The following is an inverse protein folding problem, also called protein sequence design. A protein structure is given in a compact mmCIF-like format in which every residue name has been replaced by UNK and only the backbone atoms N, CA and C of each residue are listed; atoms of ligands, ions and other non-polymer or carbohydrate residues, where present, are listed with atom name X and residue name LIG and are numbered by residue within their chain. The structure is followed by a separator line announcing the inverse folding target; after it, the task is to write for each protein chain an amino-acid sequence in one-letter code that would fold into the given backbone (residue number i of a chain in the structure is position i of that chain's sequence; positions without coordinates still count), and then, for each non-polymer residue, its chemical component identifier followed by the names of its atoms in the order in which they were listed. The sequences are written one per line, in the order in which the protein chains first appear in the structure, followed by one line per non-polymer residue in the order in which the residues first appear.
data_IF_291771478235
#
_entry.id   IF_291771478235
#
_cell.length_a   1.000
_cell.length_b   1.000
_cell.length_c   1.000
_cell.angle_alpha   90.00
_cell.angle_beta   90.00
_cell.angle_gamma   90.00
#
_symmetry.space_group_name_H-M   'P 1'
#
loop_
_entity.id
_entity.type
_entity.pdbx_description
1 polymer ?
#
# COMPACT_ATOMS: atom_id res chain seq x y z
N UNK A 1 -15.56 -8.55 29.00
CA UNK A 1 -16.49 -8.49 27.66
C UNK A 1 -14.94 -8.24 26.99
N UNK A 2 -15.25 -8.93 25.91
CA UNK A 2 -13.88 -9.35 25.27
C UNK A 2 -13.60 -8.26 23.88
N UNK A 3 -13.44 -7.21 23.60
CA UNK A 3 -13.51 -6.38 22.41
C UNK A 3 -11.91 -6.81 21.53
N UNK A 4 -11.76 -7.27 20.14
CA UNK A 4 -11.04 -6.79 19.58
C UNK A 4 -10.67 -5.45 18.56
N UNK A 5 -9.81 -4.96 18.31
CA UNK A 5 -9.48 -3.95 18.00
C UNK A 5 -8.44 -4.01 16.96
N UNK A 6 -8.74 -4.00 15.50
CA UNK A 6 -7.69 -4.12 14.15
C UNK A 6 -7.72 -2.58 13.60
N UNK A 7 -5.78 -2.66 13.69
CA UNK A 7 -5.24 -1.45 12.88
C UNK A 7 -4.48 -1.53 12.00
N UNK A 8 -4.02 -0.94 11.33
CA UNK A 8 -3.04 -1.15 10.20
C UNK A 8 -1.79 -1.31 10.84
N UNK A 9 -0.94 -1.37 11.28
CA UNK A 9 0.50 -1.31 11.53
C UNK A 9 0.71 -0.65 13.14
N UNK A 10 1.96 -1.54 13.52
CA UNK A 10 2.32 -1.13 15.08
C UNK A 10 2.43 0.42 15.84
N UNK A 11 2.75 1.06 14.86
CA UNK A 11 2.83 2.53 15.47
C UNK A 11 1.01 3.01 15.57
N UNK A 12 0.01 2.57 15.00
CA UNK A 12 -0.83 2.74 15.40
C UNK A 12 -1.40 2.10 16.70
N UNK A 13 -1.20 0.77 16.48
CA UNK A 13 -1.09 -0.17 17.24
C UNK A 13 -0.87 0.56 18.67
N UNK A 14 0.43 0.74 18.56
CA UNK A 14 1.17 0.94 19.72
C UNK A 14 0.27 2.08 20.45
N UNK A 15 0.23 3.75 19.84
CA UNK A 15 -0.87 4.40 20.19
C UNK A 15 -1.91 4.10 20.57
N UNK A 16 -2.67 3.40 19.88
CA UNK A 16 -3.93 2.87 20.57
C UNK A 16 -4.06 2.20 22.32
N UNK A 17 -2.98 1.24 22.12
CA UNK A 17 -2.89 1.12 23.33
C UNK A 17 -2.20 2.12 24.72
N UNK A 18 -1.47 2.98 24.38
CA UNK A 18 -1.02 3.92 25.27
C UNK A 18 -2.29 5.22 25.63
N UNK A 19 -2.57 5.37 24.67
CA UNK A 19 -4.20 6.11 24.53
C UNK A 19 -5.44 5.45 25.51
N UNK A 20 -4.93 4.18 26.10
CA UNK A 20 -5.53 3.51 27.37
C UNK A 20 -7.71 3.24 26.18
N UNK A 21 -7.27 2.66 24.94
CA UNK A 21 -8.11 2.07 24.29
C UNK A 21 -8.43 0.73 24.92
N UNK A 22 -9.51 0.00 25.48
CA UNK A 22 -9.56 -0.97 26.10
C UNK A 22 -10.07 -2.05 24.76
N UNK A 23 -9.20 -3.23 24.98
CA UNK A 23 -9.69 -4.35 23.86
C UNK A 23 -8.28 -4.94 23.60
N UNK A 24 -8.22 -5.90 22.58
CA UNK A 24 -7.24 -6.64 22.14
C UNK A 24 -6.92 -6.28 21.17
N UNK A 25 -5.49 -5.44 20.97
CA UNK A 25 -4.97 -4.95 19.98
C UNK A 25 -4.64 -5.39 18.99
N UNK A 26 -4.98 -5.74 17.77
CA UNK A 26 -4.32 -6.31 16.55
C UNK A 26 -3.64 -5.83 15.60
N UNK A 27 -2.64 -5.15 15.44
CA UNK A 27 -2.04 -4.70 13.82
C UNK A 27 -2.23 -5.33 12.93
N UNK A 28 -2.56 -4.74 11.71
CA UNK A 28 -3.19 -5.93 10.19
C UNK A 28 -1.13 -6.27 9.34
N UNK A 29 -0.74 -5.52 9.48
CA UNK A 29 0.53 -5.30 8.97
C UNK A 29 0.70 -6.38 7.60
N UNK A 30 -0.03 -5.68 6.41
CA UNK A 30 0.43 -6.56 5.03
C UNK A 30 0.35 -4.94 4.33
N UNK A 31 1.14 -5.49 3.56
CA UNK A 31 1.35 -3.90 2.69
C UNK A 31 1.11 -4.41 1.45
N UNK A 32 -0.57 -4.35 0.94
CA UNK A 32 -1.40 -4.55 -0.12
C UNK A 32 -1.06 -3.88 -1.20
N UNK A 33 -0.53 -2.46 -1.47
CA UNK A 33 -0.41 -2.22 -2.34
C UNK A 33 0.68 -2.51 -3.13
N UNK A 34 1.43 -3.74 -2.82
CA UNK A 34 2.87 -3.91 -3.12
C UNK A 34 2.91 -5.17 -3.54
N UNK A 35 3.13 -6.14 -4.45
CA UNK A 35 3.45 -7.94 -4.80
C UNK A 35 2.23 -8.08 -5.55
N UNK A 36 2.09 -9.19 -5.16
CA UNK A 36 0.78 -9.95 -5.43
C UNK A 36 0.05 -10.51 -4.50
N UNK A 37 -1.59 -9.67 -5.08
CA UNK A 37 -2.63 -10.20 -4.02
C UNK A 37 -3.90 -10.74 -4.80
N UNK A 38 -3.32 -11.88 -5.62
CA UNK A 38 -4.68 -12.70 -6.57
C UNK A 38 -5.30 -13.39 -6.22
N UNK A 39 -6.34 -13.46 -7.30
CA UNK A 39 -7.73 -14.51 -6.25
C UNK A 39 -7.42 -15.91 -6.91
N UNK A 40 -7.68 -16.23 -4.77
CA UNK A 40 -7.19 -17.59 -4.62
C UNK A 40 -8.79 -18.29 -4.06
N UNK A 41 -8.47 -19.39 -3.62
CA UNK A 41 -9.32 -20.45 -3.27
C UNK A 41 -9.79 -20.26 -2.01
N UNK A 42 -8.95 -19.34 -0.99
CA UNK A 42 -9.16 -19.40 0.08
C UNK A 42 -8.01 -18.74 0.69
N UNK A 43 -8.51 -17.90 1.86
CA UNK A 43 -7.68 -16.97 2.79
C UNK A 43 -6.15 -17.48 3.13
N UNK A 44 -6.30 -19.05 3.22
CA UNK A 44 -4.98 -19.83 3.53
C UNK A 44 -4.06 -19.55 2.52
N UNK A 45 -4.21 -19.87 1.22
CA UNK A 45 -3.26 -19.89 -0.07
C UNK A 45 -2.82 -18.09 -0.48
N UNK A 46 -3.72 -17.01 -0.34
CA UNK A 46 -3.80 -15.58 0.01
C UNK A 46 -2.38 -15.49 0.73
N UNK A 47 -2.78 -15.76 1.87
CA UNK A 47 -1.50 -15.91 2.92
C UNK A 47 -0.62 -16.38 2.77
N UNK A 48 -0.09 -17.54 2.10
CA UNK A 48 0.87 -18.24 1.78
C UNK A 48 1.46 -17.11 0.51
N UNK A 49 1.04 -16.59 -0.44
CA UNK A 49 1.70 -16.08 -1.07
C UNK A 49 1.96 -14.71 -0.81
N UNK A 50 1.38 -13.95 0.46
CA UNK A 50 2.07 -12.80 0.95
C UNK A 50 3.19 -12.99 1.74
N UNK A 51 3.40 -14.25 2.37
CA UNK A 51 4.24 -14.66 3.09
C UNK A 51 5.60 -14.68 2.72
N UNK A 52 5.40 -15.16 1.06
CA UNK A 52 6.33 -15.37 0.06
C UNK A 52 7.12 -14.10 -0.18
N UNK A 53 6.10 -13.09 -0.78
CA UNK A 53 6.63 -12.04 -0.89
C UNK A 53 6.86 -10.85 0.35
N UNK A 54 6.53 -11.00 1.72
CA UNK A 54 6.40 -10.29 2.51
C UNK A 54 7.92 -10.63 2.67
N UNK A 55 8.33 -11.81 2.76
CA UNK A 55 9.90 -12.44 3.67
C UNK A 55 11.19 -11.98 2.39
N UNK A 56 10.59 -11.94 1.03
CA UNK A 56 11.79 -11.83 0.19
C UNK A 56 12.15 -10.07 0.19
N UNK A 57 10.82 -9.30 0.56
CA UNK A 57 11.60 -7.79 0.73
C UNK A 57 11.91 -7.56 2.35
N UNK A 58 11.96 -8.61 3.12
CA UNK A 58 12.70 -8.40 4.39
C UNK A 58 13.64 -9.20 4.83
N UNK A 59 13.95 -9.01 6.43
CA UNK A 59 15.59 -9.92 6.89
C UNK A 59 14.65 -11.61 7.63
N UNK A 60 12.98 -10.91 7.42
CA UNK A 60 12.07 -12.01 7.78
C UNK A 60 12.26 -13.57 7.51
N UNK A 61 12.30 -14.80 8.17
CA UNK A 61 12.32 -16.33 7.46
C UNK A 61 10.70 -16.18 6.83
N UNK A 62 10.46 -16.72 5.32
CA UNK A 62 9.03 -17.09 5.59
C UNK A 62 7.85 -17.54 6.23
N UNK A 63 8.70 -18.55 6.73
CA UNK A 63 8.06 -18.96 8.03
C UNK A 63 7.67 -18.66 8.89
N UNK A 64 8.17 -17.21 9.22
CA UNK A 64 7.79 -16.59 10.02
C UNK A 64 7.18 -15.49 10.44
N UNK A 65 6.96 -14.88 9.10
CA UNK A 65 5.82 -13.88 8.57
C UNK A 65 4.26 -15.09 8.24
N UNK A 66 4.80 -16.11 7.69
CA UNK A 66 3.63 -16.63 7.63
C UNK A 66 3.10 -17.18 8.65
N UNK A 67 3.37 -17.56 9.98
CA UNK A 67 3.02 -17.82 11.29
C UNK A 67 2.31 -16.51 11.84
N UNK A 68 3.11 -15.14 11.36
CA UNK A 68 2.55 -14.24 12.16
C UNK A 68 1.41 -13.62 11.61
N UNK A 69 0.98 -13.70 9.98
CA UNK A 69 -0.38 -13.41 9.40
C UNK A 69 -1.47 -14.52 9.64
N UNK A 70 -0.97 -15.63 10.05
CA UNK A 70 -2.04 -16.74 10.36
C UNK A 70 -2.07 -16.42 11.66
N UNK A 71 -1.77 -16.47 13.07
CA UNK A 71 -1.77 -15.55 13.98
C UNK A 71 -2.95 -14.32 14.15
N UNK A 72 -2.45 -13.75 13.14
CA UNK A 72 -3.63 -12.50 12.71
C UNK A 72 -4.69 -12.80 12.49
N UNK A 73 -4.65 -13.73 10.87
CA UNK A 73 -6.00 -14.00 10.69
C UNK A 73 -7.01 -15.29 11.66
N UNK A 74 -6.44 -15.47 12.50
CA UNK A 74 -6.82 -16.27 13.24
C UNK A 74 -8.07 -15.79 14.71
N UNK A 75 -7.86 -14.24 14.77
CA UNK A 75 -8.53 -13.18 15.25
C UNK A 75 -10.23 -12.96 14.82
N UNK A 76 -9.85 -13.45 13.17
CA UNK A 76 -10.86 -13.09 12.35
C UNK A 76 -12.15 -14.46 12.36
N UNK A 77 -11.08 -15.94 12.31
CA UNK A 77 -11.98 -16.88 12.45
C UNK A 77 -12.65 -17.08 14.14
N UNK A 78 -11.79 -16.52 14.87
CA UNK A 78 -12.46 -16.75 16.14
C UNK A 78 -13.38 -15.31 16.20
N UNK A 79 -14.05 -14.91 15.27
CA UNK A 79 -15.05 -13.14 15.42
C UNK A 79 -15.89 -13.50 16.35
N UNK A 80 -16.61 -14.81 16.64
CA UNK A 80 -18.01 -15.45 17.46
C UNK A 80 -17.31 -14.82 19.37
N UNK A 81 -16.30 -14.95 19.29
CA UNK A 81 -15.52 -14.93 20.77
C UNK A 81 -15.65 -13.59 21.46
N UNK A 82 -15.78 -12.73 20.97
CA UNK A 82 -15.35 -11.02 20.73
C UNK A 82 -16.81 -10.40 20.92
N UNK A 83 -17.51 -10.04 21.75
CA UNK A 83 -18.71 -9.10 22.08
C UNK A 83 -18.72 -7.86 21.17
N UNK A 84 -17.74 -7.43 20.48
CA UNK A 84 -17.34 -5.75 20.24
C UNK A 84 -16.07 -6.20 19.02
N UNK A 85 -16.14 -6.11 17.57
CA UNK A 85 -14.87 -5.31 17.23
C UNK A 85 -14.88 -4.50 16.48
N UNK A 86 -13.54 -3.68 16.46
CA UNK A 86 -13.52 -2.25 15.96
C UNK A 86 -12.51 -1.97 15.12
N UNK A 87 -12.60 -1.35 13.96
CA UNK A 87 -11.57 -1.42 13.17
C UNK A 87 -11.25 0.17 12.94
N UNK A 88 -9.69 0.55 13.28
CA UNK A 88 -9.35 1.63 13.47
C UNK A 88 -8.29 2.03 11.86
N UNK A 89 -9.22 2.98 11.46
CA UNK A 89 -8.31 2.58 9.78
C UNK A 89 -7.77 4.64 9.26
N UNK A 90 -7.16 4.36 9.04
CA UNK A 90 -6.66 5.69 7.97
C UNK A 90 -7.37 6.20 6.58
N UNK A 91 -6.96 7.22 6.32
CA UNK A 91 -7.46 7.89 4.73
C UNK A 91 -6.50 7.38 3.65
N UNK A 92 -5.67 6.57 3.83
CA UNK A 92 -4.77 6.51 2.53
C UNK A 92 -4.34 4.41 2.15
N UNK A 93 -4.24 4.69 0.93
CA UNK A 93 -4.19 3.77 0.22
C UNK A 93 -3.90 2.74 1.21
N UNK A 94 -2.60 2.36 1.72
CA UNK A 94 -2.42 1.55 2.64
C UNK A 94 -3.58 0.70 3.61
N UNK A 95 -3.94 1.91 4.27
CA UNK A 95 -5.09 1.22 5.20
C UNK A 95 -6.61 1.11 4.83
N UNK A 96 -6.67 1.59 3.41
CA UNK A 96 -7.95 1.67 2.84
C UNK A 96 -8.12 0.02 2.23
N UNK A 97 -6.69 -0.37 1.44
CA UNK A 97 -7.02 -1.64 1.30
C UNK A 97 -7.17 -3.02 2.25
N UNK A 98 -6.35 -2.85 3.42
CA UNK A 98 -6.17 -3.49 4.54
C UNK A 98 -7.69 -3.58 5.39
N UNK A 99 -8.80 -2.43 5.05
CA UNK A 99 -9.86 -2.62 5.48
C UNK A 99 -10.93 -3.10 4.63
N UNK A 100 -10.98 -2.87 3.57
CA UNK A 100 -11.66 -3.66 2.31
C UNK A 100 -11.58 -5.05 2.61
N UNK A 101 -9.92 -5.81 3.01
CA UNK A 101 -9.94 -7.06 2.97
C UNK A 101 -10.37 -7.82 4.20
N UNK A 102 -10.18 -7.00 5.89
CA UNK A 102 -10.84 -7.23 7.27
C UNK A 102 -12.61 -7.31 6.66
N UNK A 103 -13.06 -6.30 5.93
CA UNK A 103 -14.41 -6.35 6.11
C UNK A 103 -14.74 -7.20 5.22
N UNK A 104 -14.34 -7.79 3.92
CA UNK A 104 -14.59 -8.83 3.49
C UNK A 104 -14.31 -9.89 3.64
N UNK A 105 -13.66 -10.45 4.65
CA UNK A 105 -13.19 -11.66 5.45
C UNK A 105 -14.46 -11.89 6.65
N UNK A 106 -15.02 -10.88 7.39
CA UNK A 106 -16.15 -10.41 8.05
C UNK A 106 -16.99 -10.97 7.45
N UNK A 107 -17.62 -10.16 6.03
CA UNK A 107 -18.69 -10.45 5.24
C UNK A 107 -18.76 -12.03 5.10
N UNK A 108 -17.71 -12.64 4.54
CA UNK A 108 -17.59 -14.31 4.46
C UNK A 108 -17.88 -15.15 5.34
N UNK A 109 -17.23 -14.61 6.97
CA UNK A 109 -17.58 -15.15 8.08
C UNK A 109 -19.14 -15.16 8.71
N UNK A 110 -20.22 -14.64 8.20
CA UNK A 110 -21.15 -13.87 8.53
C UNK A 110 -21.25 -13.28 9.36
N UNK A 111 -20.57 -12.24 9.85
CA UNK A 111 -20.35 -11.75 10.81
C UNK A 111 -20.42 -9.66 10.55
N UNK A 112 -22.12 -9.73 10.87
CA UNK A 112 -22.68 -9.06 10.37
C UNK A 112 -22.95 -7.43 11.79
N UNK A 113 -22.81 -7.99 12.89
CA UNK A 113 -23.47 -7.12 14.15
C UNK A 113 -21.92 -7.18 14.85
N UNK A 114 -22.39 -5.96 15.67
CA UNK A 114 -21.14 -5.62 16.83
C UNK A 114 -19.69 -5.18 15.94
N UNK A 115 -20.15 -4.71 14.66
CA UNK A 115 -18.58 -4.36 13.81
C UNK A 115 -18.60 -2.81 13.61
N UNK A 116 -17.62 -2.28 14.21
CA UNK A 116 -17.85 -0.65 14.53
C UNK A 116 -16.50 -0.07 13.88
N UNK A 117 -16.30 0.80 13.08
CA UNK A 117 -15.64 1.35 12.67
C UNK A 117 -15.06 3.10 12.59
N UNK A 118 -13.86 3.45 12.74
CA UNK A 118 -13.90 4.68 13.05
C UNK A 118 -12.23 4.72 11.81
N UNK A 119 -12.89 5.71 10.93
CA UNK A 119 -11.57 6.02 9.73
C UNK A 119 -11.55 7.44 10.27
N UNK A 120 -9.99 7.59 10.75
CA UNK A 120 -9.31 8.52 10.77
C UNK A 120 -8.96 9.39 9.33
N UNK A 121 -9.10 11.03 9.33
CA UNK A 121 -8.68 11.58 8.71
C UNK A 121 -7.29 12.08 8.46
N UNK A 122 -6.00 11.17 9.24
CA UNK A 122 -5.55 11.65 9.70
C UNK A 122 -4.61 10.40 10.18
N UNK A 123 -3.29 10.74 10.21
CA UNK A 123 -2.59 8.94 10.51
C UNK A 123 -2.18 9.17 12.70
N UNK A 124 -2.73 8.13 12.74
CA UNK A 124 -3.13 7.75 14.01
C UNK A 124 -1.91 7.42 14.85
N UNK A 125 -0.79 6.89 14.12
CA UNK A 125 0.57 6.52 14.75
C UNK A 125 1.60 8.05 14.76
N UNK A 126 0.69 9.05 13.92
CA UNK A 126 1.33 10.39 14.87
C UNK A 126 0.76 11.39 15.08
N UNK A 127 -0.30 10.26 15.93
CA UNK A 127 -0.93 11.77 16.98
C UNK A 127 -0.45 11.73 18.35
N UNK A 128 -0.60 12.44 19.29
CA UNK A 128 -0.62 12.09 20.98
C UNK A 128 -2.04 11.21 21.29
N UNK A 129 -1.92 10.91 22.62
CA UNK A 129 -2.89 10.02 23.19
C UNK A 129 -4.19 10.46 22.88
N UNK A 130 -4.13 11.89 23.70
CA UNK A 130 -5.14 12.45 24.27
C UNK A 130 -6.24 12.83 22.38
N UNK A 131 -5.34 12.95 21.52
CA UNK A 131 -6.06 13.44 20.51
C UNK A 131 -6.92 11.83 19.25
N UNK A 132 -6.19 11.00 19.81
CA UNK A 132 -6.51 9.85 19.05
C UNK A 132 -8.13 9.13 19.96
N UNK A 133 -7.95 9.58 21.19
CA UNK A 133 -9.34 9.66 22.09
C UNK A 133 -10.31 9.99 21.06
N UNK A 134 -10.43 11.58 20.73
CA UNK A 134 -11.23 12.05 19.88
C UNK A 134 -11.82 11.85 18.41
N UNK A 135 -10.94 10.37 17.85
CA UNK A 135 -11.47 9.75 17.27
C UNK A 135 -12.30 8.43 17.21
N UNK A 136 -13.31 7.99 18.54
CA UNK A 136 -14.11 7.61 18.88
C UNK A 136 -15.52 8.13 18.16
N UNK A 137 -15.22 9.62 18.35
CA UNK A 137 -16.65 10.55 17.81
C UNK A 137 -16.63 10.36 16.49
N UNK A 138 -16.38 9.85 15.35
CA UNK A 138 -16.14 9.26 14.03
C UNK A 138 -16.67 7.78 14.36
N UNK A 139 -17.00 7.43 15.34
CA UNK A 139 -16.97 5.84 15.39
C UNK A 139 -18.94 5.66 14.92
N UNK A 140 -19.22 4.47 13.69
CA UNK A 140 -20.26 3.94 13.69
C UNK A 140 -20.15 2.78 13.26
N UNK A 141 -21.31 2.01 12.94
CA UNK A 141 -21.63 0.66 12.90
C UNK A 141 -21.65 0.28 11.39
N UNK A 142 -20.97 -0.19 11.20
CA UNK A 142 -20.65 -1.29 9.82
C UNK A 142 -21.87 -1.74 9.23
N UNK A 143 -22.76 -1.14 8.21
CA UNK A 143 -23.61 -2.07 7.65
C UNK A 143 -23.73 -3.32 6.87
N UNK A 144 -24.64 -4.02 6.70
CA UNK A 144 -24.31 -4.89 5.95
C UNK A 144 -24.16 -4.58 4.09
N UNK A 145 -24.47 -3.28 4.12
CA UNK A 145 -23.99 -2.93 2.68
C UNK A 145 -22.72 -2.75 2.65
N UNK A 146 -22.19 -1.72 3.58
CA UNK A 146 -20.57 -1.48 3.62
C UNK A 146 -19.49 -3.04 3.76
N UNK A 147 -20.29 -4.26 4.08
CA UNK A 147 -19.52 -5.46 4.25
C UNK A 147 -19.81 -6.23 2.10
N UNK A 148 -20.50 -5.60 1.73
CA UNK A 148 -20.85 -5.69 0.27
C UNK A 148 -20.04 -5.40 -0.32
N UNK A 149 -19.86 -3.90 -0.22
CA UNK A 149 -18.84 -2.86 -1.18
C UNK A 149 -17.51 -3.23 -1.38
N UNK A 150 -17.06 -3.35 0.63
CA UNK A 150 -15.67 -4.25 0.93
C UNK A 150 -15.70 -5.50 -0.02
N UNK A 151 -16.06 -6.41 0.10
CA UNK A 151 -16.21 -7.74 -0.83
C UNK A 151 -16.03 -7.16 -2.23
N UNK A 152 -16.79 -6.44 -2.41
CA UNK A 152 -17.03 -6.10 -4.16
C UNK A 152 -15.59 -5.65 -4.45
N UNK A 153 -15.40 -4.60 -3.73
CA UNK A 153 -13.97 -3.95 -4.23
C UNK A 153 -12.49 -4.10 -4.33
N UNK A 154 -12.91 -5.47 -2.93
CA UNK A 154 -11.55 -6.25 -2.74
C UNK A 154 -11.39 -7.51 -3.96
N UNK A 155 -12.70 -8.06 -4.30
CA UNK A 155 -12.83 -8.83 -5.44
C UNK A 155 -12.31 -8.31 -6.61
N UNK A 156 -12.58 -6.86 -6.77
CA UNK A 156 -12.29 -6.07 -8.16
C UNK A 156 -10.40 -5.99 -8.15
N UNK A 157 -9.94 -5.50 -6.97
CA UNK A 157 -8.49 -5.73 -6.95
C UNK A 157 -7.82 -6.61 -6.76
N UNK A 158 -8.34 -7.97 -7.10
CA UNK A 158 -7.47 -9.45 -6.90
C UNK A 158 -7.65 -9.46 -8.64
N UNK A 159 -8.14 -9.39 -9.65
CA UNK A 159 -8.46 -9.78 -10.37
C UNK A 159 -7.16 -9.76 -11.69
N UNK A 160 -6.88 -10.12 -12.19
CA UNK A 160 -6.05 -10.86 -13.04
C UNK A 160 -5.59 -9.37 -13.90
N UNK A 161 -6.74 -8.20 -14.32
CA UNK A 161 -6.62 -7.46 -15.11
C UNK A 161 -7.37 -5.75 -13.84
N UNK A 162 -6.75 -5.10 -14.50
CA UNK A 162 -6.90 -3.78 -13.52
C UNK A 162 -8.34 -3.21 -14.09
N UNK A 163 -9.29 -3.57 -14.71
CA UNK A 163 -10.52 -2.84 -15.39
C UNK A 163 -11.99 -2.84 -14.69
N UNK A 164 -11.98 -4.13 -13.59
CA UNK A 164 -12.98 -4.06 -12.53
C UNK A 164 -12.45 -2.86 -11.84
N UNK A 165 -11.31 -3.13 -11.17
CA UNK A 165 -10.98 -1.85 -10.16
C UNK A 165 -10.61 -0.53 -10.88
N UNK A 166 -10.69 -0.47 -11.98
CA UNK A 166 -11.00 1.08 -12.54
C UNK A 166 -12.06 1.38 -12.66
N UNK A 167 -13.39 0.74 -12.90
CA UNK A 167 -14.80 0.67 -12.64
C UNK A 167 -15.31 1.11 -11.34
N UNK A 168 -14.26 -0.05 -10.02
CA UNK A 168 -14.39 0.48 -8.85
C UNK A 168 -14.05 2.38 -8.37
N UNK A 169 -13.24 2.70 -9.05
CA UNK A 169 -12.65 4.22 -8.83
C UNK A 169 -13.45 5.28 -9.23
N UNK A 170 -14.62 4.86 -10.02
CA UNK A 170 -15.70 5.77 -10.19
C UNK A 170 -16.30 5.78 -9.25
N UNK A 171 -17.10 5.01 -8.24
CA UNK A 171 -17.93 4.83 -7.60
C UNK A 171 -17.38 5.05 -6.15
N UNK A 172 -18.41 6.32 -5.80
CA UNK A 172 -18.24 6.60 -4.28
C UNK A 172 -19.07 5.59 -3.14
N UNK A 173 -18.33 4.77 -2.09
CA UNK A 173 -19.58 3.58 -1.69
C UNK A 173 -19.99 4.51 -0.47
N UNK A 174 -20.95 4.44 -0.21
CA UNK A 174 -21.57 4.64 1.51
C UNK A 174 -20.59 4.00 2.42
N UNK A 175 -20.67 4.51 3.21
CA UNK A 175 -19.86 4.54 4.52
C UNK A 175 -17.70 4.38 4.22
N UNK A 176 -17.76 4.51 3.39
CA UNK A 176 -15.96 4.89 3.00
C UNK A 176 -15.76 6.29 2.13
N UNK A 177 -15.59 7.12 3.27
CA UNK A 177 -15.62 8.33 2.40
C UNK A 177 -14.19 8.66 2.10
N UNK A 178 -13.03 8.07 1.86
CA UNK A 178 -11.87 7.69 1.32
C UNK A 178 -11.33 6.33 0.24
N UNK A 179 -12.15 5.68 0.27
CA UNK A 179 -11.78 4.19 -0.39
C UNK A 179 -11.97 4.50 -2.21
N UNK A 180 -12.64 5.63 -2.37
CA UNK A 180 -12.63 6.12 -3.83
C UNK A 180 -11.14 6.59 -4.35
N UNK A 181 -10.79 7.49 -3.30
CA UNK A 181 -9.54 8.38 -3.42
C UNK A 181 -8.35 7.09 -3.47
N UNK A 182 -8.46 6.42 -2.61
CA UNK A 182 -7.35 5.27 -2.19
C UNK A 182 -7.00 4.35 -3.78
N UNK A 183 -8.18 3.84 -3.79
CA UNK A 183 -8.31 2.90 -5.56
C UNK A 183 -8.09 4.23 -6.53
N UNK A 184 -8.25 5.08 -6.85
CA UNK A 184 -7.76 5.86 -7.54
C UNK A 184 -6.19 5.86 -7.53
N UNK A 185 -5.57 6.15 -6.52
CA UNK A 185 -3.98 6.42 -6.87
C UNK A 185 -3.28 5.12 -6.43
N UNK A 186 -4.25 3.72 -6.46
CA UNK A 186 -3.68 2.59 -6.70
C UNK A 186 -3.31 2.24 -8.09
N UNK A 187 -4.39 3.22 -9.23
CA UNK A 187 -4.56 3.24 -10.49
C UNK A 187 -3.43 3.90 -10.95
N UNK A 188 -2.81 4.70 -10.21
CA UNK A 188 -1.70 5.52 -10.54
C UNK A 188 -0.50 5.11 -10.27
N UNK A 189 -0.43 3.74 -9.94
CA UNK A 189 0.51 3.10 -9.87
C UNK A 189 1.00 2.54 -11.03
N UNK A 190 0.25 1.99 -11.77
CA UNK A 190 0.51 1.65 -13.48
C UNK A 190 1.16 2.39 -14.18
N UNK A 191 1.77 1.82 -15.15
CA UNK A 191 2.27 2.48 -16.11
C UNK A 191 1.83 3.73 -16.76
N UNK A 192 2.07 5.27 -16.60
CA UNK A 192 1.62 6.23 -17.62
C UNK A 192 1.29 6.25 -18.89
N UNK A 193 0.76 6.77 -19.61
CA UNK A 193 0.26 6.69 -21.21
C UNK A 193 1.60 7.39 -21.93
N UNK A 194 1.75 7.86 -21.68
CA UNK A 194 3.21 8.82 -22.17
C UNK A 194 4.66 8.32 -21.94
N UNK A 195 5.10 8.22 -20.55
CA UNK A 195 6.64 7.90 -20.11
C UNK A 195 6.57 6.45 -19.58
N UNK A 196 5.56 5.55 -19.44
CA UNK A 196 5.33 4.45 -18.94
C UNK A 196 5.92 4.45 -17.72
N UNK A 197 5.95 5.55 -17.08
CA UNK A 197 6.27 5.66 -15.04
C UNK A 197 4.87 5.42 -14.53
N UNK A 198 4.90 4.75 -13.04
CA UNK A 198 4.25 5.26 -12.34
C UNK A 198 3.96 6.39 -11.80
N UNK A 199 3.34 7.20 -10.82
CA UNK A 199 3.31 8.32 -10.38
C UNK A 199 4.55 8.40 -9.02
N UNK A 200 4.53 7.58 -8.16
CA UNK A 200 5.73 7.19 -7.16
C UNK A 200 6.51 7.59 -8.19
N UNK A 201 7.17 7.07 -9.70
CA UNK A 201 8.63 6.80 -10.00
C UNK A 201 9.16 8.23 -10.70
N UNK A 202 7.80 8.76 -11.02
CA UNK A 202 7.52 10.45 -11.60
C UNK A 202 7.70 11.64 -10.88
N UNK A 203 7.04 10.88 -9.55
CA UNK A 203 7.48 12.00 -8.41
C UNK A 203 8.96 11.82 -8.01
N UNK A 204 9.47 10.54 -8.00
CA UNK A 204 11.11 10.58 -7.86
C UNK A 204 11.84 11.49 -9.02
N UNK A 205 11.87 11.37 -10.10
CA UNK A 205 12.64 11.85 -11.25
C UNK A 205 12.34 13.14 -11.07
N UNK A 206 11.03 13.88 -11.41
CA UNK A 206 10.48 14.82 -10.92
C UNK A 206 11.45 15.97 -9.88
N UNK A 207 11.43 15.19 -8.43
CA UNK A 207 12.22 15.61 -7.01
C UNK A 207 13.48 15.99 -7.59
N UNK A 208 13.85 15.11 -7.82
CA UNK A 208 15.61 15.01 -8.34
C UNK A 208 15.82 15.87 -9.64
N UNK A 209 15.38 16.15 -10.78
CA UNK A 209 15.18 17.33 -11.60
C UNK A 209 15.78 18.74 -11.15
N UNK A 210 14.58 18.96 -9.79
CA UNK A 210 14.43 20.18 -8.78
C UNK A 210 15.43 20.63 -7.98
N UNK A 211 16.68 19.09 -8.11
CA UNK A 211 17.65 19.60 -7.10
C UNK A 211 17.72 18.40 -5.84
N UNK A 212 16.18 18.03 -5.50
CA UNK A 212 16.66 17.28 -4.45
C UNK A 212 17.11 15.76 -4.52
N UNK A 213 18.13 16.04 -4.16
CA UNK A 213 19.36 14.88 -5.03
C UNK A 213 19.55 13.36 -4.18
N UNK A 214 19.24 13.97 -2.66
CA UNK A 214 19.55 12.66 -1.92
C UNK A 214 18.22 11.89 -1.37
N UNK A 215 18.36 10.74 -1.14
CA UNK A 215 17.36 9.62 -0.75
C UNK A 215 16.40 10.16 0.54
N UNK A 216 16.79 10.33 1.63
CA UNK A 216 16.42 10.57 2.76
C UNK A 216 15.34 12.41 2.02
N UNK A 217 15.80 13.14 1.99
CA UNK A 217 15.20 14.31 1.58
C UNK A 217 14.22 14.09 0.29
N UNK A 218 15.09 13.35 -0.25
CA UNK A 218 13.66 12.80 -1.57
C UNK A 218 12.27 12.23 -0.93
N UNK A 219 12.76 11.42 -0.01
CA UNK A 219 11.49 10.68 0.49
C UNK A 219 10.59 11.28 0.97
N UNK A 220 11.06 12.74 1.92
CA UNK A 220 10.14 13.47 2.61
C UNK A 220 9.40 14.25 1.10
N UNK A 221 10.01 14.64 0.06
CA UNK A 221 9.46 15.38 -0.51
C UNK A 221 8.48 14.39 -1.46
N UNK A 222 8.69 13.18 -1.71
CA UNK A 222 7.60 12.26 -2.55
C UNK A 222 6.14 12.35 -1.59
N UNK A 223 6.60 11.72 -0.80
CA UNK A 223 5.80 11.95 0.65
C UNK A 223 4.35 13.28 0.94
N UNK A 224 5.57 14.38 0.39
CA UNK A 224 4.58 15.71 0.82
C UNK A 224 3.95 16.20 -0.86
N UNK A 225 3.61 15.09 -1.76
CA UNK A 225 3.41 15.41 -3.36
C UNK A 225 2.48 14.37 -2.87
N UNK A 226 1.98 13.56 -1.66
CA UNK A 226 0.44 13.06 -1.90
C UNK A 226 -0.08 13.78 -1.31
N UNK A 227 -1.67 13.47 -1.44
CA UNK A 227 -2.91 13.70 -1.00
C UNK A 227 -3.18 13.37 -0.36
N UNK A 228 -2.80 11.67 0.18
CA UNK A 228 -2.86 10.44 1.91
C UNK A 228 -1.37 10.18 1.50
N UNK A 229 -0.38 10.35 1.82
CA UNK A 229 0.73 9.42 2.30
C UNK A 229 0.74 8.07 2.66
N UNK A 230 0.99 6.75 1.96
CA UNK A 230 0.39 5.71 2.08
C UNK A 230 2.04 4.54 1.88
N UNK A 231 2.88 5.25 1.65
CA UNK A 231 4.55 4.33 1.29
C UNK A 231 5.36 5.05 2.30
N UNK A 232 5.64 3.59 2.68
CA UNK A 232 6.81 3.74 3.82
C UNK A 232 8.53 3.75 3.10
N UNK A 233 9.40 4.08 4.05
CA UNK A 233 10.50 4.39 3.90
C UNK A 233 11.27 3.00 2.86
N UNK A 234 11.10 1.66 3.46
CA UNK A 234 11.25 0.36 2.49
C UNK A 234 11.00 0.80 1.26
N UNK A 235 9.62 0.15 0.93
CA UNK A 235 9.26 0.78 -0.38
C UNK A 235 9.92 1.85 -1.40
N UNK A 236 9.63 2.81 -1.05
CA UNK A 236 10.10 3.55 -1.00
C UNK A 236 11.78 3.80 -2.13
N UNK A 237 12.54 3.21 -0.85
CA UNK A 237 13.77 2.86 -1.21
C UNK A 237 14.51 1.50 -2.26
N UNK A 238 13.24 0.58 -2.64
CA UNK A 238 13.04 -0.76 -3.38
C UNK A 238 12.70 0.43 -4.88
N UNK A 239 11.92 1.24 -4.96
CA UNK A 239 11.55 1.84 -6.27
C UNK A 239 12.74 2.71 -6.71
N UNK A 240 13.16 3.32 -5.86
CA UNK A 240 14.32 4.30 -6.19
C UNK A 240 15.45 3.41 -6.42
N UNK A 241 15.83 2.65 -5.62
CA UNK A 241 16.89 1.41 -6.13
C UNK A 241 16.58 1.00 -7.91
N UNK A 242 15.62 0.92 -8.29
CA UNK A 242 15.20 0.32 -9.13
C UNK A 242 15.21 1.72 -10.52
N UNK A 243 14.83 2.63 -10.07
CA UNK A 243 15.40 3.49 -11.12
C UNK A 243 16.90 3.66 -11.20
N UNK A 244 17.53 3.24 -10.49
CA UNK A 244 19.38 3.66 -10.45
C UNK A 244 19.63 2.03 -11.21
N UNK A 245 19.09 0.80 -11.29
CA UNK A 245 19.39 -0.16 -11.38
C UNK A 245 18.91 -1.10 -12.42
N UNK A 246 18.15 -0.59 -12.55
CA UNK A 246 17.60 -1.37 -14.27
C UNK A 246 17.96 -1.26 -15.65
N UNK A 247 17.59 -1.73 -16.46
CA UNK A 247 18.90 -2.41 -17.48
C UNK A 247 18.89 -1.29 -18.18
N UNK A 248 18.12 -0.11 -18.16
CA UNK A 248 18.52 1.88 -18.89
C UNK A 248 17.98 2.31 -17.81
N UNK A 249 19.09 2.79 -16.85
CA UNK A 249 18.86 3.96 -15.05
C UNK A 249 18.14 4.94 -15.96
N UNK A 250 17.20 5.46 -15.10
CA UNK A 250 16.34 6.47 -15.34
C UNK A 250 17.02 7.41 -14.02
N UNK A 251 18.15 7.28 -13.02
CA UNK A 251 18.86 7.58 -12.03
C UNK A 251 20.06 6.98 -12.16
N UNK A 252 21.51 7.76 -11.59
CA UNK A 252 22.76 7.58 -11.25
C UNK A 252 22.78 7.95 -10.16
N UNK A 253 24.10 7.64 -9.25
CA UNK A 253 24.64 8.21 -7.95
C UNK A 253 24.60 7.10 -6.84
N UNK A 254 23.37 5.95 -7.06
CA UNK A 254 23.20 4.74 -6.09
C UNK A 254 24.72 4.04 -6.52
N UNK A 255 25.58 3.67 -4.98
CA UNK A 255 26.77 2.73 -5.41
C UNK A 255 26.41 0.80 -5.21
N UNK A 256 24.98 0.87 -4.73
CA UNK A 256 24.48 -0.81 -4.48
C UNK A 256 23.13 -0.20 -4.80
N UNK A 257 22.35 -1.61 -4.97
CA UNK A 257 21.09 -2.02 -5.03
C UNK A 257 20.54 -1.89 -3.47
N UNK A 258 18.89 -1.36 -3.60
CA UNK A 258 18.63 -1.00 -1.99
C UNK A 258 18.29 -2.82 -1.64
N UNK A 259 19.04 -3.32 -0.71
CA UNK A 259 18.37 -4.34 -0.20
C UNK A 259 18.04 -4.38 1.59
N UNK A 260 17.47 -5.53 2.37
CA UNK A 260 17.06 -5.56 3.50
C UNK A 260 18.75 -4.87 4.34
N UNK A 261 19.60 -5.74 4.13
CA UNK A 261 21.10 -5.56 4.94
C UNK A 261 21.75 -4.09 4.97
N UNK A 262 21.22 -3.61 3.62
CA UNK A 262 21.69 -2.12 3.78
C UNK A 262 21.45 -1.33 5.06
N UNK A 263 20.22 -1.57 5.35
CA UNK A 263 19.43 -0.58 6.53
C UNK A 263 20.04 -1.35 7.74
N UNK A 264 20.72 -2.69 7.95
CA UNK A 264 21.56 -2.85 9.24
C UNK A 264 23.02 -2.54 9.22
N UNK A 265 23.54 -2.23 8.26
CA UNK A 265 24.20 -1.79 8.62
C UNK A 265 25.09 -0.68 8.37
N UNK A 266 25.17 0.51 8.93
CA UNK A 266 25.22 1.92 9.71
C UNK A 266 25.91 2.44 8.41
N UNK A 267 27.09 1.54 8.10
CA UNK A 267 27.94 2.81 6.92
C UNK A 267 27.03 2.30 5.76
N UNK A 268 26.68 1.09 4.92
CA UNK A 268 26.34 1.41 4.04
C UNK A 268 25.14 1.97 4.13
N UNK A 269 23.93 1.99 5.26
CA UNK A 269 22.98 2.70 5.15
C UNK A 269 23.17 4.05 5.15
N UNK A 270 24.53 4.87 5.97
CA UNK A 270 24.89 6.23 5.32
C UNK A 270 25.18 6.54 4.11
N UNK A 271 25.78 5.60 3.41
CA UNK A 271 26.45 5.54 2.15
C UNK A 271 25.12 5.64 1.55
N UNK A 272 24.31 4.74 1.58
CA UNK A 272 22.73 4.64 0.57
C UNK A 272 21.96 6.16 0.92
N UNK A 273 21.47 6.20 2.38
CA UNK A 273 20.75 7.96 2.47
C UNK A 273 21.61 8.97 1.91
N UNK A 274 22.74 9.08 1.95
CA UNK A 274 23.56 10.40 1.51
C UNK A 274 24.10 10.28 0.12
N UNK A 275 23.73 9.31 -0.73
CA UNK A 275 24.27 9.67 -2.09
C UNK A 275 23.71 10.28 -2.62
N UNK A 276 24.02 10.97 -3.78
CA UNK A 276 23.91 12.38 -5.15
C UNK A 276 23.15 11.59 -5.98
N UNK A 277 22.20 11.76 -6.04
CA UNK A 277 21.26 11.29 -7.27
C UNK A 277 21.08 12.30 -8.28
N UNK A 278 21.16 11.98 -9.34
CA UNK A 278 21.37 12.56 -10.74
C UNK A 278 20.73 12.02 -11.74
N UNK A 279 19.59 12.90 -12.71
CA UNK A 279 19.07 12.20 -13.71
C UNK A 279 20.50 11.63 -14.78
N UNK A 280 20.10 10.65 -15.29
CA UNK A 280 20.05 10.14 -16.55
C UNK A 280 19.58 10.86 -18.05
N UNK A 281 20.43 10.89 -19.12
CA UNK A 281 19.67 11.40 -20.53
C UNK A 281 18.42 10.77 -20.39
N UNK A 282 18.45 9.54 -20.40
CA UNK A 282 16.72 8.87 -20.74
C UNK A 282 16.07 8.97 -19.31
N UNK A 283 16.75 9.53 -18.37
CA UNK A 283 15.83 9.67 -17.27
C UNK A 283 15.14 11.50 -17.51
N UNK A 284 16.08 12.00 -18.18
CA UNK A 284 15.49 13.34 -18.62
C UNK A 284 14.19 13.25 -19.73
N UNK A 285 14.89 12.49 -20.40
CA UNK A 285 13.29 12.03 -21.73
C UNK A 285 12.84 11.18 -21.49
N UNK A 286 12.19 10.41 -20.53
CA UNK A 286 11.49 9.68 -19.56
C UNK A 286 10.53 10.94 -19.35
N UNK A 287 11.07 11.53 -18.25
CA UNK A 287 10.21 12.45 -17.60
C UNK A 287 9.49 13.52 -18.13
N UNK A 288 10.42 13.98 -19.61
CA UNK A 288 9.72 15.18 -20.64
C UNK A 288 8.60 14.05 -21.44
N UNK A 289 8.49 12.74 -21.01
CA UNK A 289 7.30 12.01 -22.12
C UNK A 289 8.12 12.16 -23.52
N UNK A 290 8.94 11.99 -24.12
CA UNK A 290 9.60 12.09 -25.12
C UNK A 290 9.75 10.19 -25.60
N UNK A 291 10.57 9.76 -24.49
CA UNK A 291 10.63 8.06 -24.33
C UNK A 291 9.26 7.53 -23.34
N UNK A 292 9.14 6.55 -23.93
CA UNK A 292 8.33 5.55 -23.18
C UNK A 292 9.32 4.06 -22.37
N UNK A 293 9.69 4.49 -20.47
CA UNK A 293 9.79 3.58 -20.09
C UNK A 293 10.40 2.10 -20.26
N UNK A 294 9.19 1.43 -20.75
CA UNK A 294 8.80 -0.08 -21.42
C UNK A 294 9.59 -0.06 -22.52
N UNK A 295 9.57 0.97 -23.51
CA UNK A 295 10.55 0.46 -24.63
C UNK A 295 11.91 0.18 -24.37
N UNK A 296 12.63 0.71 -23.08
CA UNK A 296 14.27 0.42 -22.64
C UNK A 296 14.42 -0.01 -21.63
N UNK A 297 13.44 -0.94 -20.52
CA UNK A 297 13.51 -1.16 -19.17
C UNK A 297 12.43 -2.25 -19.17
N UNK A 298 12.57 -3.81 -18.75
CA UNK A 298 11.56 -4.84 -18.25
C UNK A 298 10.88 -4.33 -17.38
N UNK A 299 9.15 -4.44 -17.31
CA UNK A 299 7.99 -3.96 -16.49
C UNK A 299 7.99 -5.65 -15.47
N UNK A 300 7.99 -5.75 -14.86
CA UNK A 300 8.17 -6.77 -14.03
C UNK A 300 7.22 -6.38 -12.46
N UNK A 301 5.81 -6.14 -12.20
CA UNK A 301 5.45 -5.68 -11.38
C UNK A 301 3.71 -5.73 -10.98
N UNK A 302 3.33 -5.85 -9.50
CA UNK A 302 1.50 -6.39 -9.13
C UNK A 302 1.15 -5.19 -9.16
N UNK A 303 -0.56 -5.06 -9.10
CA UNK A 303 -1.06 -3.95 -8.57
C UNK A 303 -2.20 -5.27 -8.43
N UNK A 304 -2.19 -5.21 -7.01
CA UNK A 304 -3.44 -6.52 -6.69
C UNK A 304 -3.33 -7.56 -7.35
N UNK A 305 -3.88 -7.79 -7.59
CA UNK A 305 -4.08 -9.72 -8.52
C UNK A 305 -3.84 -9.40 -10.33
N UNK A 306 -3.18 -7.86 -10.48
CA UNK A 306 -3.27 -7.83 -12.00
C UNK A 306 -1.47 -7.84 -12.05
N UNK A 307 -0.78 -9.10 -13.15
CA UNK A 307 0.80 -8.77 -13.28
C UNK A 307 0.83 -8.13 -14.38
N UNK A 308 1.87 -7.18 -14.10
CA UNK A 308 1.93 -5.91 -15.19
C UNK A 308 3.46 -6.82 -15.72
N UNK A 309 3.64 -7.08 -17.05
CA UNK A 309 4.98 -7.10 -17.96
C UNK A 309 5.41 -6.33 -19.29
N UNK A 310 5.84 -6.29 -19.90
CA UNK A 310 6.06 -5.86 -21.01
C UNK A 310 5.18 -6.43 -21.93
N UNK A 311 4.72 -7.79 -22.23
CA UNK A 311 3.92 -8.54 -23.09
C UNK A 311 2.37 -8.17 -22.33
N UNK A 312 2.30 -7.94 -21.13
CA UNK A 312 0.22 -7.10 -20.54
C UNK A 312 1.12 -5.94 -19.84
N UNK A 313 1.18 -5.22 -20.60
CA UNK A 313 1.39 -3.59 -20.05
C UNK A 313 -0.12 -2.82 -19.99
N UNK A 314 -0.74 -2.73 -18.98
CA UNK A 314 -1.95 -1.70 -18.60
C UNK A 314 -1.02 -0.78 -18.07
N UNK A 315 -1.72 0.57 -18.66
CA UNK A 315 -1.55 1.96 -18.53
C UNK A 315 -2.72 2.64 -17.89
N UNK A 316 -2.34 4.03 -17.08
CA UNK A 316 -3.15 4.64 -16.64
C UNK A 316 -3.32 6.00 -17.17
N UNK A 317 -4.19 6.79 -17.90
CA UNK A 317 -4.41 7.88 -18.42
C UNK A 317 -4.77 8.59 -17.32
N UNK A 318 -4.31 9.69 -16.52
CA UNK A 318 -4.19 10.64 -14.94
C UNK A 318 -5.63 11.56 -15.47
N UNK A 319 -5.38 12.15 -16.91
CA UNK A 319 -6.03 12.91 -17.75
C UNK A 319 -7.25 12.91 -17.79
N UNK A 320 -7.54 11.57 -17.95
CA UNK A 320 -8.63 11.02 -18.77
C UNK A 320 -9.33 10.21 -17.44
N UNK A 321 -8.57 9.70 -16.61
CA UNK A 321 -9.08 8.92 -15.38
C UNK A 321 -9.09 7.14 -15.89
N UNK A 322 -8.72 7.27 -16.89
CA UNK A 322 -8.91 5.86 -17.60
C UNK A 322 -8.12 4.70 -18.11
N UNK A 323 -8.45 3.53 -18.28
CA UNK A 323 -7.24 2.57 -18.47
C UNK A 323 -7.22 2.62 -20.07
N UNK A 324 -5.60 2.86 -20.19
CA UNK A 324 -5.37 2.40 -21.97
C UNK A 324 -4.80 0.81 -22.10
N UNK A 325 -5.46 0.24 -22.79
CA UNK A 325 -4.33 -0.96 -22.66
C UNK A 325 -4.16 -0.81 -24.28
N UNK A 326 -2.99 -0.87 -24.42
CA UNK A 326 -2.21 -0.83 -25.90
C UNK A 326 -1.48 -2.39 -26.83
#
# INVERSE_FOLDING_TARGET
MSHLILTNGDSAAGLLREAGIDGHVVPWRDVLHEGPVPETATDAELRDVRAGYLADGTVRRRDDVLRDLAARDAHLDAHQDYERIELWFEHDLYDQLQLIQILSMLGARDRRQDVFLVQAPTYIGMQKPDNVLRFRELEFAVTEAMLINASEFWAAFRKPTPEALAEKAKIAPEGFPFLRQAIKRALQELPGRTDGLARTERQILYSVDRGIAKPGPLFARVLNMEEAAFLGDWSFFRILSGLCTCSCPLLEGLTEHFEPSVLQDDTRRKAFITADLALTDLGRDVLAGTVDFAEHNDVDRWLGGTHLTNDTLWRWDDDADELDHL
#
